data_IF_021152147033
#
_entry.id   IF_021152147033
#
_cell.length_a   1.000
_cell.length_b   1.000
_cell.length_c   1.000
_cell.angle_alpha   90.00
_cell.angle_beta   90.00
_cell.angle_gamma   90.00
#
_symmetry.space_group_name_H-M   'P 1'
#
loop_
_entity.id
_entity.type
_entity.pdbx_description
1 polymer ?
#
# COMPACT_ATOMS: atom_id res chain seq x y z
N UNK A 1 29.73 3.60 -1.37
CA UNK A 1 29.44 2.19 -1.65
C UNK A 1 30.13 1.13 -2.12
N UNK A 2 30.94 0.21 -1.76
CA UNK A 2 32.18 -0.14 -2.27
C UNK A 2 31.72 -1.38 -3.31
N UNK A 3 32.75 -1.84 -4.24
CA UNK A 3 32.20 -2.78 -5.24
C UNK A 3 31.51 -3.64 -5.34
N UNK A 4 31.79 -4.44 -4.22
CA UNK A 4 31.00 -5.80 -2.91
C UNK A 4 29.35 -5.75 -3.55
N UNK A 5 29.26 -4.64 -1.99
CA UNK A 5 27.94 -3.96 -2.08
C UNK A 5 27.34 -3.82 -3.57
N UNK A 6 27.71 -2.73 -4.17
CA UNK A 6 27.54 -2.39 -5.45
C UNK A 6 26.94 -4.13 -6.39
N UNK A 7 27.60 -5.13 -6.67
CA UNK A 7 27.47 -6.45 -7.14
C UNK A 7 26.73 -7.15 -5.96
N UNK A 8 26.46 -6.87 -4.98
CA UNK A 8 25.20 -7.60 -3.95
C UNK A 8 23.49 -6.62 -4.27
N UNK A 9 24.17 -5.44 -4.26
CA UNK A 9 23.00 -4.79 -4.89
C UNK A 9 22.10 -5.09 -5.98
N UNK A 10 22.78 -5.09 -7.83
CA UNK A 10 22.48 -5.69 -8.92
C UNK A 10 22.12 -6.62 -8.59
N UNK A 11 22.67 -8.07 -7.87
CA UNK A 11 22.61 -9.43 -8.02
C UNK A 11 21.15 -9.42 -7.21
N UNK A 12 20.22 -9.01 -6.11
CA UNK A 12 19.12 -8.66 -5.75
C UNK A 12 18.45 -8.35 -6.27
N UNK A 13 18.57 -7.02 -6.99
CA UNK A 13 17.53 -6.39 -8.22
C UNK A 13 17.08 -7.63 -9.55
N UNK A 14 18.13 -8.17 -9.89
CA UNK A 14 18.15 -9.02 -10.82
C UNK A 14 17.22 -10.10 -10.60
N UNK A 15 17.41 -10.68 -9.04
CA UNK A 15 16.30 -11.84 -8.32
C UNK A 15 14.99 -11.22 -8.58
N UNK A 16 14.62 -9.70 -7.93
CA UNK A 16 13.51 -9.42 -8.02
C UNK A 16 12.84 -9.11 -9.48
N UNK A 17 13.32 -8.78 -10.42
CA UNK A 17 13.10 -8.72 -11.56
C UNK A 17 12.55 -9.99 -12.30
N UNK A 18 13.43 -11.11 -11.73
CA UNK A 18 13.28 -12.79 -12.38
C UNK A 18 12.23 -13.57 -11.38
N UNK A 19 11.77 -13.03 -10.37
CA UNK A 19 10.48 -13.49 -9.62
C UNK A 19 8.96 -13.25 -10.66
N UNK A 20 8.98 -12.23 -11.24
CA UNK A 20 8.25 -12.07 -12.10
C UNK A 20 6.48 -11.39 -11.34
N UNK A 21 5.96 -12.06 -11.61
CA UNK A 21 4.26 -11.47 -11.33
C UNK A 21 3.83 -12.20 -10.15
N UNK A 22 4.47 -13.18 -9.15
CA UNK A 22 5.07 -13.69 -7.93
C UNK A 22 4.84 -12.49 -6.89
N UNK A 23 4.05 -11.66 -6.17
CA UNK A 23 4.12 -11.14 -5.48
C UNK A 23 4.76 -11.60 -3.70
N UNK A 24 4.14 -12.73 -3.22
CA UNK A 24 5.31 -13.47 -2.11
C UNK A 24 7.22 -13.88 -2.85
N UNK A 25 6.86 -14.27 -3.92
CA UNK A 25 8.18 -14.63 -4.41
C UNK A 25 9.21 -13.35 -4.41
N UNK A 26 8.53 -11.76 -5.21
CA UNK A 26 8.86 -10.64 -4.69
C UNK A 26 9.42 -10.05 -3.46
N UNK A 27 8.41 -10.75 -2.41
CA UNK A 27 8.26 -10.14 -1.06
C UNK A 27 9.73 -11.19 -0.27
N UNK A 28 9.61 -12.11 -0.40
CA UNK A 28 10.85 -12.81 -0.02
C UNK A 28 12.27 -12.79 -0.68
N UNK A 29 12.18 -12.51 -1.95
CA UNK A 29 13.56 -12.18 -2.35
C UNK A 29 14.03 -10.97 -1.71
N UNK A 30 13.02 -9.75 -1.37
CA UNK A 30 13.44 -9.07 -0.67
C UNK A 30 14.00 -8.96 0.69
N UNK A 31 13.16 -9.41 1.35
CA UNK A 31 13.13 -9.84 2.94
C UNK A 31 14.69 -10.97 3.17
N UNK A 32 14.67 -11.81 1.91
CA UNK A 32 16.41 -12.48 2.50
C UNK A 32 17.15 -11.55 1.40
N UNK A 33 17.30 -11.15 0.70
CA UNK A 33 18.06 -10.40 0.04
C UNK A 33 18.78 -8.97 1.01
N UNK A 34 17.90 -8.71 1.80
CA UNK A 34 18.18 -7.18 2.45
C UNK A 34 18.43 -7.84 3.88
N UNK A 35 17.76 -8.88 4.61
CA UNK A 35 18.41 -9.15 5.68
C UNK A 35 19.61 -9.85 5.96
N UNK A 36 19.76 -10.74 4.91
CA UNK A 36 21.31 -11.00 4.86
C UNK A 36 22.72 -9.92 4.40
N UNK A 37 22.38 -9.41 3.93
CA UNK A 37 22.78 -8.20 3.08
C UNK A 37 23.00 -7.08 4.45
N UNK A 38 22.06 -6.71 4.94
CA UNK A 38 22.03 -5.87 6.45
C UNK A 38 22.35 -5.80 7.86
N UNK A 39 22.57 -7.56 8.03
CA UNK A 39 22.55 -8.40 9.36
C UNK A 39 21.11 -8.20 10.02
N UNK A 40 19.68 -8.21 9.41
CA UNK A 40 18.60 -7.72 10.27
C UNK A 40 17.96 -8.66 11.01
N UNK A 41 17.23 -8.28 12.11
CA UNK A 41 16.76 -9.26 13.05
C UNK A 41 15.39 -9.68 12.52
N UNK A 42 14.29 -9.10 12.07
CA UNK A 42 12.71 -9.00 11.83
C UNK A 42 12.75 -7.91 10.67
N UNK A 43 11.80 -8.35 9.75
CA UNK A 43 11.32 -7.34 8.95
C UNK A 43 9.99 -7.64 8.84
N UNK A 44 8.69 -6.49 8.29
CA UNK A 44 7.45 -6.53 7.75
C UNK A 44 7.82 -5.95 6.64
N UNK A 45 6.73 -6.30 5.42
CA UNK A 45 6.18 -6.12 4.30
C UNK A 45 5.18 -6.33 3.95
N UNK A 46 4.56 -4.93 3.41
CA UNK A 46 3.44 -4.92 3.10
C UNK A 46 3.21 -4.25 1.51
N UNK A 47 2.23 -5.02 0.71
CA UNK A 47 1.99 -4.81 -0.72
C UNK A 47 0.95 -3.29 -0.26
N UNK A 48 0.38 -2.10 -1.00
CA UNK A 48 -0.10 -1.58 -0.64
C UNK A 48 -1.27 -0.88 -1.64
N UNK A 49 -2.52 -0.95 -1.02
CA UNK A 49 -3.48 0.18 -2.49
C UNK A 49 -2.68 1.12 -3.28
N UNK A 50 -2.13 1.39 -4.16
CA UNK A 50 -1.76 2.15 -5.03
C UNK A 50 -1.84 3.44 -5.45
N UNK A 51 -3.35 3.86 -4.59
CA UNK A 51 -3.79 4.93 -4.75
C UNK A 51 -4.02 5.91 -3.63
N UNK A 52 -4.11 4.53 -2.13
CA UNK A 52 -4.24 5.59 -0.92
C UNK A 52 -2.99 5.05 -0.22
N UNK A 53 -1.98 4.27 -0.46
CA UNK A 53 -1.03 3.71 0.22
C UNK A 53 -1.49 2.85 0.97
N UNK A 54 -3.06 2.33 1.08
CA UNK A 54 -2.77 1.63 2.44
C UNK A 54 -2.47 0.28 2.62
N UNK A 55 -2.19 -0.51 3.23
CA UNK A 55 -1.50 -2.30 3.19
C UNK A 55 -2.93 -3.19 3.20
N UNK A 56 -2.40 -3.80 1.98
CA UNK A 56 -3.58 -4.79 1.53
C UNK A 56 -2.88 -6.34 1.91
N UNK A 57 -1.37 -6.60 2.07
CA UNK A 57 -0.99 -7.52 2.41
C UNK A 57 0.07 -7.49 3.88
N UNK A 58 0.29 -8.48 4.18
CA UNK A 58 1.50 -8.54 4.94
C UNK A 58 2.08 -9.95 4.73
N UNK A 59 3.89 -9.57 5.35
CA UNK A 59 4.71 -10.51 4.85
C UNK A 59 5.70 -10.18 5.99
N UNK A 60 6.30 -11.43 6.87
CA UNK A 60 7.13 -10.95 8.02
C UNK A 60 8.19 -11.90 8.08
N UNK A 61 9.44 -11.24 8.04
CA UNK A 61 10.24 -12.38 8.49
C UNK A 61 11.32 -12.25 10.19
N UNK A 62 11.38 -13.27 10.55
CA UNK A 62 11.58 -13.32 12.24
C UNK A 62 10.99 -12.82 13.10
N UNK A 63 10.58 -12.11 13.66
CA UNK A 63 9.92 -11.81 15.33
C UNK A 63 9.54 -9.92 15.30
N UNK A 64 8.89 -9.45 14.56
CA UNK A 64 8.68 -7.98 14.53
C UNK A 64 8.31 -7.67 15.94
N UNK A 65 8.64 -6.26 16.33
CA UNK A 65 7.80 -5.98 17.85
C UNK A 65 6.77 -5.49 17.44
N UNK A 66 6.33 -5.64 18.75
CA UNK A 66 4.58 -5.49 18.90
C UNK A 66 3.67 -5.76 17.60
N UNK A 67 2.61 -5.70 17.60
CA UNK A 67 1.24 -5.91 16.84
C UNK A 67 0.91 -4.49 15.32
N UNK A 68 0.75 -5.23 14.81
CA UNK A 68 0.34 -4.43 13.31
C UNK A 68 -0.66 -3.09 13.70
N UNK A 69 -1.40 -3.42 14.81
CA UNK A 69 -2.32 -2.56 15.13
C UNK A 69 -1.66 -1.45 16.30
N UNK A 70 -0.58 -1.56 16.89
CA UNK A 70 -0.20 -1.48 18.04
C UNK A 70 0.92 0.03 17.06
N UNK A 71 1.36 -0.30 15.94
CA UNK A 71 2.29 -0.13 15.03
C UNK A 71 1.74 1.44 14.24
N UNK A 72 0.18 1.01 13.60
CA UNK A 72 -0.08 1.67 13.40
C UNK A 72 -0.72 2.91 14.39
N UNK A 73 -1.08 2.44 15.22
CA UNK A 73 -1.27 3.96 16.57
C UNK A 73 -0.44 4.58 16.45
N UNK A 74 1.09 5.02 16.00
CA UNK A 74 2.02 5.82 16.35
C UNK A 74 2.11 6.43 14.47
N UNK A 75 1.42 5.86 13.66
CA UNK A 75 1.54 6.55 12.17
C UNK A 75 0.67 8.04 12.50
N UNK A 76 -0.39 8.12 13.66
CA UNK A 76 -0.66 9.36 13.97
C UNK A 76 -0.30 9.82 15.18
N UNK A 77 0.24 9.80 16.11
CA UNK A 77 1.01 10.13 17.14
C UNK A 77 1.76 11.40 17.29
N UNK A 78 1.54 12.25 17.92
CA UNK A 78 1.98 13.49 17.64
C UNK A 78 3.47 13.06 18.09
N UNK A 79 4.25 13.37 17.36
CA UNK A 79 6.07 13.56 17.95
C UNK A 79 6.31 12.43 17.19
N UNK A 80 6.07 11.25 16.48
CA UNK A 80 6.10 10.30 15.68
C UNK A 80 7.18 11.05 14.31
N UNK A 81 8.09 10.21 14.36
CA UNK A 81 9.30 10.82 13.70
C UNK A 81 9.27 9.19 12.33
N UNK A 82 9.43 10.07 11.15
CA UNK A 82 9.11 8.79 9.72
C UNK A 82 8.24 8.42 9.68
N UNK A 83 6.71 8.94 9.76
CA UNK A 83 5.56 8.53 9.56
C UNK A 83 5.68 7.80 7.85
N UNK A 84 5.35 6.78 7.42
CA UNK A 84 4.78 6.50 6.01
C UNK A 84 4.05 7.93 5.20
N UNK A 85 3.24 8.60 5.62
CA UNK A 85 2.62 9.93 5.48
C UNK A 85 3.51 10.84 5.17
N UNK A 86 4.80 11.14 5.39
CA UNK A 86 5.69 11.89 5.03
C UNK A 86 6.84 11.16 3.86
N UNK A 87 6.95 9.88 3.74
CA UNK A 87 7.93 8.72 2.71
C UNK A 87 6.77 8.79 1.52
N UNK A 88 5.77 8.75 1.46
CA UNK A 88 5.32 8.44 0.40
C UNK A 88 5.53 9.78 -0.94
N UNK A 89 5.82 9.07 -1.93
CA UNK A 89 5.78 10.37 -2.47
C UNK A 89 6.64 9.95 -4.46
N UNK A 90 6.96 10.54 -5.15
CA UNK A 90 7.01 10.26 -6.72
C UNK A 90 8.24 9.19 -7.00
N UNK A 91 8.78 8.62 -5.65
CA UNK A 91 9.68 7.95 -6.36
C UNK A 91 9.97 7.35 -4.72
N UNK A 92 10.76 5.71 -4.75
CA UNK A 92 11.14 5.45 -3.92
C UNK A 92 11.67 6.15 -2.68
N UNK A 93 11.53 5.86 -1.50
CA UNK A 93 12.17 6.40 0.07
C UNK A 93 12.03 5.63 0.97
N UNK A 94 13.34 6.20 2.19
CA UNK A 94 13.98 5.34 3.07
C UNK A 94 14.07 6.18 4.33
N UNK A 95 13.79 5.89 5.19
CA UNK A 95 13.95 6.62 6.60
C UNK A 95 14.40 5.64 7.62
N UNK A 96 15.92 6.01 8.04
CA UNK A 96 16.60 5.44 9.17
C UNK A 96 16.89 6.15 10.57
N UNK A 97 15.84 5.18 11.20
CA UNK A 97 15.43 6.23 12.51
C UNK A 97 16.84 6.84 13.69
N UNK A 98 17.89 6.13 13.66
CA UNK A 98 19.38 6.36 14.42
C UNK A 98 20.11 7.66 13.52
N UNK A 99 19.93 7.46 12.01
CA UNK A 99 20.32 8.89 11.16
C UNK A 99 19.84 9.87 11.36
N UNK A 100 18.27 9.91 11.16
CA UNK A 100 17.55 10.96 11.04
C UNK A 100 16.86 11.49 12.49
N UNK A 101 17.56 10.74 13.41
CA UNK A 101 17.84 11.70 15.11
C UNK A 101 18.98 11.84 15.61
N UNK A 102 19.56 11.79 14.76
CA UNK A 102 21.09 12.01 15.08
C UNK A 102 22.02 11.56 16.28
N UNK A 103 21.36 9.74 15.96
CA UNK A 103 21.73 8.92 17.10
C UNK A 103 21.02 9.08 18.34
N UNK A 104 20.03 9.61 18.30
CA UNK A 104 18.39 9.49 19.70
C UNK A 104 17.73 8.84 19.23
N UNK A 105 17.15 7.41 18.64
CA UNK A 105 16.26 6.83 17.93
C UNK A 105 15.00 6.83 19.01
N UNK A 106 15.01 7.04 20.63
CA UNK A 106 14.71 7.21 21.69
C UNK A 106 13.48 8.40 21.00
N UNK A 107 13.87 9.45 20.52
CA UNK A 107 12.87 10.59 20.37
C UNK A 107 11.93 10.09 19.94
N UNK A 108 11.55 9.17 18.83
CA UNK A 108 10.58 8.65 18.72
C UNK A 108 10.02 7.96 19.35
N UNK A 109 8.40 8.16 20.05
CA UNK A 109 7.61 7.47 20.77
C UNK A 109 7.66 5.92 20.19
N UNK A 110 7.46 5.77 19.17
CA UNK A 110 7.27 4.07 18.79
C UNK A 110 8.60 3.12 18.91
N UNK A 111 9.67 3.87 18.53
CA UNK A 111 10.98 3.16 18.94
C UNK A 111 10.92 3.31 20.68
N UNK A 112 10.71 4.41 21.48
CA UNK A 112 11.11 3.76 22.87
C UNK A 112 10.02 2.61 23.39
N UNK A 113 8.57 2.64 23.57
CA UNK A 113 7.61 2.75 23.82
C UNK A 113 7.95 0.83 23.33
N UNK A 114 7.73 0.67 21.66
CA UNK A 114 7.87 -0.75 21.30
C UNK A 114 8.88 -1.17 20.77
N UNK A 115 10.04 -0.39 20.31
CA UNK A 115 10.76 -1.45 19.69
C UNK A 115 12.26 -1.23 20.20
N UNK A 116 12.30 -0.29 21.15
CA UNK A 116 13.58 -0.71 22.16
C UNK A 116 13.42 -1.73 23.09
N UNK A 117 12.32 -2.04 23.91
CA UNK A 117 11.99 -3.06 24.50
C UNK A 117 12.65 -4.40 24.03
N UNK A 118 12.49 -4.66 22.89
CA UNK A 118 12.40 -5.99 22.08
C UNK A 118 14.41 -6.12 21.80
N UNK A 119 15.02 -5.28 22.73
CA UNK A 119 16.36 -4.73 22.16
C UNK A 119 17.06 -4.60 20.62
N UNK A 120 16.12 -3.92 19.70
CA UNK A 120 16.50 -3.42 18.64
C UNK A 120 17.28 -1.99 18.65
N UNK A 121 17.94 -1.93 18.02
CA UNK A 121 18.76 -0.59 17.85
C UNK A 121 18.37 0.56 16.33
N UNK A 122 17.69 -0.07 15.64
CA UNK A 122 17.60 1.21 14.83
C UNK A 122 16.35 0.42 14.17
N UNK A 123 15.83 1.35 13.74
CA UNK A 123 14.74 1.06 12.64
C UNK A 123 14.68 1.54 11.25
N UNK A 124 14.55 1.00 10.35
CA UNK A 124 14.51 1.50 8.87
C UNK A 124 13.21 0.68 7.98
N UNK A 125 12.20 2.06 7.68
CA UNK A 125 11.82 2.32 6.92
C UNK A 125 11.71 2.49 5.53
N UNK A 126 11.03 1.87 4.60
CA UNK A 126 11.08 1.97 2.98
C UNK A 126 9.60 2.02 2.44
N UNK A 127 9.37 3.31 1.64
CA UNK A 127 8.25 3.45 0.80
C UNK A 127 8.95 2.90 -0.55
N UNK A 128 7.61 2.30 -1.28
CA UNK A 128 7.58 2.06 -2.57
C UNK A 128 7.12 3.09 -3.61
N UNK A 129 7.28 3.88 -4.10
CA UNK A 129 6.42 4.72 -4.32
C UNK A 129 6.82 4.84 -5.83
N UNK A 130 5.81 4.96 -6.92
CA UNK A 130 6.88 5.61 -7.96
C UNK A 130 5.41 7.09 -8.73
N UNK A 131 5.66 7.55 -10.01
CA UNK A 131 4.54 8.38 -10.54
C UNK A 131 3.29 7.37 -10.72
N UNK A 132 2.94 6.60 -10.30
CA UNK A 132 2.40 5.26 -10.73
C UNK A 132 1.07 4.98 -9.35
N UNK A 133 1.90 5.48 -8.53
CA UNK A 133 1.28 5.10 -7.05
C UNK A 133 2.28 4.47 -5.82
N UNK A 134 1.55 4.07 -4.89
CA UNK A 134 2.50 3.52 -3.68
C UNK A 134 2.22 2.43 -3.61
N UNK A 135 2.88 1.71 -3.78
CA UNK A 135 3.09 -0.26 -4.33
C UNK A 135 3.56 -1.05 -2.60
N UNK A 136 4.00 -0.15 -1.98
CA UNK A 136 4.72 -0.74 -1.13
C UNK A 136 5.16 0.00 0.17
N UNK A 137 5.18 -0.72 1.46
CA UNK A 137 5.51 -0.29 2.70
C UNK A 137 6.77 -1.36 3.74
N UNK A 138 8.01 -1.12 3.93
CA UNK A 138 8.10 -1.90 4.47
C UNK A 138 8.98 -1.40 5.61
N UNK A 139 8.79 -2.35 7.05
CA UNK A 139 10.31 -1.61 8.26
C UNK A 139 10.51 -3.02 8.30
N UNK A 140 12.10 -2.76 8.63
CA UNK A 140 13.38 -3.51 9.06
C UNK A 140 13.83 -2.95 10.44
N UNK A 141 14.08 -4.32 11.35
CA UNK A 141 14.50 -3.83 12.61
C UNK A 141 15.93 -4.75 12.91
N UNK A 142 17.01 -3.61 13.40
CA UNK A 142 18.68 -4.23 13.49
C UNK A 142 18.74 -4.56 14.56
N UNK A 143 19.31 -4.99 15.12
CA UNK A 143 20.38 -5.05 16.70
C UNK A 143 21.73 -3.96 17.10
N UNK A 144 21.62 -3.47 15.58
CA UNK A 144 23.25 -2.39 15.71
C UNK A 144 22.51 -1.35 14.58
N UNK A 145 23.30 -0.21 15.27
CA UNK A 145 22.60 0.87 14.14
C UNK A 145 23.26 0.93 12.78
N UNK A 146 22.19 1.20 11.67
CA UNK A 146 22.78 1.01 10.09
C UNK A 146 23.20 2.17 10.02
N UNK A 147 24.62 2.35 9.07
CA UNK A 147 25.52 3.15 8.71
C UNK A 147 24.91 3.48 7.19
N UNK A 148 25.98 4.89 6.67
CA UNK A 148 25.95 5.21 5.25
C UNK A 148 25.36 4.31 4.32
N UNK A 149 26.67 3.61 4.59
CA UNK A 149 27.19 2.50 3.17
C UNK A 149 25.77 1.35 3.04
N UNK A 150 25.19 1.13 4.46
CA UNK A 150 24.14 0.27 4.56
C UNK A 150 22.82 0.91 3.76
N UNK A 151 22.61 2.26 3.97
CA UNK A 151 21.83 2.82 3.47
C UNK A 151 21.95 3.27 1.78
N UNK A 152 22.75 3.25 1.72
CA UNK A 152 23.27 3.66 -0.01
C UNK A 152 23.19 2.12 -0.58
N UNK A 153 23.45 0.93 -0.05
CA UNK A 153 23.21 -0.45 -0.56
C UNK A 153 21.37 -1.14 -0.39
N UNK A 154 20.73 -0.31 0.19
CA UNK A 154 19.29 -0.23 -0.10
C UNK A 154 18.93 0.59 -1.16
N UNK A 155 19.02 1.89 -1.28
CA UNK A 155 18.84 2.85 -2.29
C UNK A 155 18.98 2.28 -3.67
N UNK A 156 20.37 1.31 -3.43
CA UNK A 156 20.86 1.16 -5.11
C UNK A 156 19.61 0.00 -5.27
N UNK A 157 19.26 -0.91 -4.30
CA UNK A 157 17.74 -1.72 -4.86
C UNK A 157 16.73 -1.23 -5.15
N UNK A 158 16.22 0.07 -4.22
CA UNK A 158 14.96 0.52 -4.88
C UNK A 158 13.88 0.79 -5.90
N UNK A 159 14.88 0.82 -6.83
CA UNK A 159 14.40 1.13 -7.80
C UNK A 159 14.14 -0.29 -8.53
N UNK A 160 15.04 -1.35 -8.42
CA UNK A 160 14.31 -2.80 -9.41
C UNK A 160 13.15 -2.92 -8.10
N UNK A 161 13.26 -3.01 -6.88
CA UNK A 161 12.28 -3.31 -5.87
C UNK A 161 10.66 -2.30 -6.27
N UNK A 162 10.82 -1.15 -6.56
CA UNK A 162 9.34 -0.75 -6.89
C UNK A 162 8.99 -1.05 -8.45
N UNK A 163 9.55 -1.40 -9.02
CA UNK A 163 9.36 -2.25 -10.85
C UNK A 163 8.89 -3.70 -10.65
N UNK A 164 9.08 -4.09 -9.32
CA UNK A 164 8.88 -5.73 -9.31
C UNK A 164 7.95 -5.55 -8.14
N UNK A 165 7.80 -5.19 -7.25
CA UNK A 165 6.21 -4.68 -6.72
C UNK A 165 5.56 -4.40 -7.11
N UNK A 166 5.85 -3.01 -8.26
CA UNK A 166 4.86 -2.79 -9.07
C UNK A 166 4.00 -3.95 -9.79
N UNK A 167 4.68 -4.89 -10.50
CA UNK A 167 4.29 -5.85 -11.49
C UNK A 167 3.83 -6.72 -10.90
N UNK A 168 4.60 -7.12 -9.82
CA UNK A 168 3.79 -8.72 -8.90
C UNK A 168 2.48 -7.97 -8.24
N UNK A 169 2.57 -6.71 -7.79
CA UNK A 169 1.20 -6.35 -7.55
C UNK A 169 -0.41 -6.40 -7.78
N UNK A 170 0.26 -5.79 -9.45
CA UNK A 170 -0.97 -5.51 -10.15
C UNK A 170 -2.07 -6.32 -10.76
N UNK A 171 -1.84 -7.67 -10.15
CA UNK A 171 -2.61 -8.91 -10.24
C UNK A 171 -3.77 -8.74 -8.92
N UNK A 172 -3.20 -8.49 -7.51
CA UNK A 172 -3.75 -8.43 -6.98
C UNK A 172 -5.71 -7.49 -6.72
N UNK A 173 -5.18 -6.19 -7.59
CA UNK A 173 -6.36 -5.23 -7.77
C UNK A 173 -7.57 -6.09 -8.94
N UNK A 174 -7.29 -7.13 -9.15
CA UNK A 174 -8.11 -7.25 -10.54
C UNK A 174 -9.62 -8.81 -9.36
N UNK A 175 -10.30 -8.44 -9.39
CA UNK A 175 -11.66 -9.29 -9.45
C UNK A 175 -11.72 -9.57 -7.58
N UNK A 176 -13.64 -9.54 -7.65
CA UNK A 176 -13.68 -10.19 -6.32
C UNK A 176 -15.69 -9.42 -5.96
N UNK A 177 -16.23 -10.66 -5.81
CA UNK A 177 -17.62 -10.42 -5.87
C UNK A 177 -17.99 -9.68 -4.40
N UNK A 178 -18.08 -8.14 -4.35
CA UNK A 178 -18.24 -7.50 -3.75
C UNK A 178 -20.20 -7.65 -3.06
N UNK A 179 -20.14 -6.76 -2.03
CA UNK A 179 -21.52 -6.81 -1.40
C UNK A 179 -22.42 -5.41 -2.17
N UNK A 180 -23.87 -6.16 -2.16
CA UNK A 180 -24.74 -5.09 -3.46
C UNK A 180 -25.20 -3.87 -2.28
N UNK A 181 -24.78 -3.78 -1.23
CA UNK A 181 -25.35 -3.00 -0.21
C UNK A 181 -24.08 -2.22 -0.03
N UNK A 182 -24.03 -0.96 0.61
CA UNK A 182 -23.49 -0.45 1.75
C UNK A 182 -23.30 -0.93 3.17
N UNK A 183 -22.60 -0.87 3.77
CA UNK A 183 -22.49 -1.52 5.51
C UNK A 183 -21.95 -0.34 6.03
N UNK A 184 -22.26 -0.18 7.44
CA UNK A 184 -21.57 0.87 8.42
C UNK A 184 -21.30 -0.01 9.62
N UNK A 185 -20.29 0.82 10.14
CA UNK A 185 -19.35 0.25 11.73
C UNK A 185 -19.51 1.95 11.95
N UNK A 186 -19.72 1.64 13.63
CA UNK A 186 -19.30 2.88 13.40
C UNK A 186 -17.87 1.98 15.31
N UNK A 187 -16.95 2.33 15.19
CA UNK A 187 -15.86 2.69 16.45
C UNK A 187 -15.94 3.77 17.48
N UNK A 188 -15.37 3.53 18.71
CA UNK A 188 -15.72 4.30 19.94
C UNK A 188 -14.19 4.87 20.05
N UNK A 189 -13.95 5.61 20.74
CA UNK A 189 -12.62 6.44 21.05
C UNK A 189 -11.74 5.78 21.89
N UNK A 190 -11.64 4.17 21.78
CA UNK A 190 -11.09 3.44 22.32
C UNK A 190 -10.92 2.28 20.99
N UNK A 191 -11.19 2.48 19.76
CA UNK A 191 -10.91 1.92 18.72
C UNK A 191 -11.91 0.27 19.28
N UNK A 192 -12.82 0.74 19.76
CA UNK A 192 -13.91 -0.96 19.57
C UNK A 192 -14.62 -0.50 19.18
N UNK A 193 -15.55 -2.15 18.48
CA UNK A 193 -17.04 -1.93 17.66
C UNK A 193 -17.93 -1.43 18.76
N UNK A 194 -18.71 -0.26 18.54
CA UNK A 194 -19.91 0.39 19.20
C UNK A 194 -20.71 0.01 18.47
N UNK A 195 -20.85 -0.52 17.57
CA UNK A 195 -22.38 -0.81 16.25
C UNK A 195 -21.79 -1.33 15.27
N UNK A 196 -22.69 -1.87 14.26
CA UNK A 196 -22.34 -2.57 12.95
C UNK A 196 -24.31 -2.97 12.39
N UNK A 197 -24.05 -2.74 11.33
CA UNK A 197 -25.38 -2.80 10.76
C UNK A 197 -25.22 -4.39 10.62
N UNK A 198 -26.49 -5.38 9.54
CA UNK A 198 -26.41 -6.85 9.46
C UNK A 198 -25.32 -7.26 8.50
N UNK A 199 -25.29 -6.30 7.43
CA UNK A 199 -24.37 -6.28 6.13
C UNK A 199 -23.01 -6.19 6.67
N UNK A 200 -22.74 -5.55 7.40
CA UNK A 200 -20.93 -4.57 7.85
C UNK A 200 -20.85 -6.23 8.87
N UNK A 201 -21.34 -6.82 9.48
CA UNK A 201 -21.23 -7.80 10.10
C UNK A 201 -20.84 -9.17 9.91
N UNK A 202 -21.63 -9.21 8.94
CA UNK A 202 -21.00 -10.69 7.72
C UNK A 202 -19.64 -9.95 6.86
N UNK A 203 -19.78 -8.70 6.36
CA UNK A 203 -18.41 -8.35 6.14
C UNK A 203 -16.85 -8.60 7.14
N UNK A 204 -17.15 -8.05 8.10
CA UNK A 204 -16.43 -8.07 9.56
C UNK A 204 -15.72 -9.32 9.44
N UNK A 205 -16.40 -10.22 9.35
CA UNK A 205 -16.13 -12.26 9.54
C UNK A 205 -15.48 -11.97 8.53
N UNK A 206 -15.76 -11.77 7.08
CA UNK A 206 -14.48 -12.12 5.54
C UNK A 206 -13.71 -11.37 5.87
N UNK A 207 -13.80 -10.19 6.89
CA UNK A 207 -12.18 -9.74 7.16
C UNK A 207 -11.77 -10.46 7.59
N UNK A 208 -11.65 -10.92 8.52
CA UNK A 208 -11.02 -12.15 9.61
C UNK A 208 -11.04 -11.54 11.28
N UNK A 209 -11.77 -11.05 11.04
CA UNK A 209 -12.03 -10.81 13.02
C UNK A 209 -11.95 -11.66 13.68
N UNK A 210 -11.50 -12.02 14.23
CA UNK A 210 -11.16 -13.05 15.53
C UNK A 210 -12.54 -12.90 16.88
N UNK A 211 -12.79 -13.91 16.94
CA UNK A 211 -13.89 -13.99 18.27
C UNK A 211 -14.18 -13.11 19.29
N UNK A 212 -12.73 -12.07 19.71
CA UNK A 212 -12.94 -11.26 20.92
C UNK A 212 -13.14 -9.74 20.36
N UNK A 213 -13.52 -9.59 19.65
CA UNK A 213 -14.27 -8.01 18.96
C UNK A 213 -13.21 -7.30 18.86
N UNK A 214 -11.85 -7.18 18.37
CA UNK A 214 -11.01 -6.94 17.66
C UNK A 214 -11.57 -6.81 16.33
N UNK A 215 -11.11 -5.07 16.21
CA UNK A 215 -11.47 -4.96 14.70
C UNK A 215 -10.30 -5.01 13.88
N UNK A 216 -10.59 -5.39 12.43
CA UNK A 216 -9.53 -5.39 11.77
C UNK A 216 -8.63 -4.11 11.77
N UNK A 217 -7.09 -4.47 11.43
CA UNK A 217 -5.88 -2.89 11.50
C UNK A 217 -6.61 -1.86 10.28
N UNK A 218 -7.10 -2.29 9.02
CA UNK A 218 -7.62 -1.69 8.64
C UNK A 218 -9.12 -0.83 8.89
N UNK A 219 -10.28 -0.91 10.01
CA UNK A 219 -10.65 -0.28 10.53
C UNK A 219 -10.01 0.62 11.34
N UNK A 220 -9.10 0.09 12.59
CA UNK A 220 -8.40 1.00 13.25
C UNK A 220 -7.87 1.80 12.67
N UNK A 221 -6.75 1.49 11.46
CA UNK A 221 -6.07 2.70 10.68
C UNK A 221 -6.58 3.69 10.63
N UNK A 222 -7.91 3.49 9.60
CA UNK A 222 -9.05 4.50 9.28
C UNK A 222 -9.49 5.34 10.19
N UNK A 223 -9.89 5.23 11.67
CA UNK A 223 -10.62 5.29 12.42
C UNK A 223 -9.59 6.20 12.97
N UNK A 224 -8.39 5.87 12.98
CA UNK A 224 -7.18 6.78 13.40
C UNK A 224 -6.77 8.03 12.36
N UNK A 225 -6.76 7.84 11.34
CA UNK A 225 -6.56 8.70 10.16
C UNK A 225 -7.97 9.98 10.43
N UNK A 226 -9.28 9.45 10.61
CA UNK A 226 -10.31 10.27 10.50
C UNK A 226 -9.98 11.34 11.44
N UNK A 227 -9.48 10.69 12.95
CA UNK A 227 -9.44 11.34 14.02
C UNK A 227 -8.03 12.39 13.99
N UNK A 228 -6.95 12.02 13.16
CA UNK A 228 -6.10 12.76 12.94
C UNK A 228 -5.99 14.13 11.93
N UNK A 229 -7.72 13.89 11.31
CA UNK A 229 -8.23 14.94 10.73
C UNK A 229 -7.72 16.37 9.41
N UNK A 230 -6.52 15.34 8.82
CA UNK A 230 -6.39 16.21 7.76
C UNK A 230 -7.55 16.51 6.42
N UNK A 231 -7.84 17.35 6.06
CA UNK A 231 -9.09 17.29 5.10
C UNK A 231 -8.81 17.36 3.88
N UNK A 232 -7.33 17.30 3.30
CA UNK A 232 -6.66 17.45 2.05
C UNK A 232 -6.50 15.89 1.89
N UNK A 233 -6.26 14.83 2.90
CA UNK A 233 -6.12 13.44 3.21
C UNK A 233 -7.22 12.96 3.52
N UNK A 234 -8.57 12.49 2.79
CA UNK A 234 -9.87 11.89 3.29
C UNK A 234 -8.98 10.33 3.87
N UNK A 235 -9.90 10.08 4.81
CA UNK A 235 -9.87 8.60 5.53
C UNK A 235 -10.67 7.31 4.87
N UNK A 236 -10.01 7.13 3.47
CA UNK A 236 -10.52 6.24 2.59
C UNK A 236 -9.60 5.60 2.15
N UNK A 237 -10.13 4.14 1.83
CA UNK A 237 -9.01 3.39 1.68
C UNK A 237 -9.79 1.94 0.88
N UNK A 238 -8.74 0.88 0.44
CA UNK A 238 -9.62 -0.42 0.32
C UNK A 238 -8.62 -1.22 0.60
N UNK A 239 -9.66 -2.21 1.09
CA UNK A 239 -8.76 -3.68 1.69
C UNK A 239 -9.61 -4.88 0.93
N UNK A 240 -8.97 -6.14 1.12
CA UNK A 240 -9.34 -7.32 0.25
C UNK A 240 -10.02 -8.53 1.56
N UNK A 241 -10.87 -8.73 1.33
CA UNK A 241 -12.03 -10.31 2.62
C UNK A 241 -11.02 -10.99 1.95
N UNK A 242 -10.88 -12.17 2.67
CA UNK A 242 -10.11 -13.73 2.96
C UNK A 242 -10.78 -14.50 1.32
N UNK A 243 -11.87 -14.37 0.91
CA UNK A 243 -12.79 -15.07 -0.10
C UNK A 243 -12.31 -14.12 -1.24
N UNK A 244 -11.32 -12.89 -1.37
CA UNK A 244 -11.02 -12.31 -2.24
C UNK A 244 -11.48 -10.86 -2.68
N UNK A 245 -13.00 -11.04 -2.57
CA UNK A 245 -13.53 -9.44 -2.67
C UNK A 245 -12.98 -7.95 -2.34
N UNK A 246 -13.03 -7.15 -2.94
CA UNK A 246 -12.61 -5.99 -2.94
C UNK A 246 -13.69 -4.96 -1.87
N UNK A 247 -13.05 -4.45 -1.08
CA UNK A 247 -14.36 -3.00 -0.58
C UNK A 247 -13.56 -2.01 -0.68
N UNK A 248 -14.24 -1.04 -0.85
CA UNK A 248 -13.54 0.61 -0.40
C UNK A 248 -14.37 1.24 1.14
N UNK A 249 -13.61 2.12 1.76
CA UNK A 249 -13.60 2.19 3.17
C UNK A 249 -13.83 3.77 2.70
N UNK A 250 -14.54 4.37 3.78
CA UNK A 250 -14.79 5.68 3.56
C UNK A 250 -15.05 5.78 5.28
N UNK A 251 -14.28 6.45 6.09
CA UNK A 251 -14.04 7.05 7.70
C UNK A 251 -14.08 8.35 7.41
N UNK A 252 -15.47 8.64 8.79
CA UNK A 252 -15.42 10.04 9.31
C UNK A 252 -15.82 9.97 10.53
N UNK A 253 -15.67 11.37 11.03
CA UNK A 253 -16.02 11.73 12.43
C UNK A 253 -17.63 11.24 13.05
N UNK A 254 -18.35 10.81 14.29
CA UNK A 254 -19.36 11.53 14.24
C UNK A 254 -19.57 12.21 15.06
N UNK A 255 -19.05 13.31 15.70
CA UNK A 255 -19.25 14.33 16.54
C UNK A 255 -17.79 14.94 16.29
N UNK A 256 -17.60 15.65 17.44
CA UNK A 256 -16.32 17.31 17.36
C UNK A 256 -15.07 16.71 18.55
N UNK A 257 -14.32 16.61 18.09
CA UNK A 257 -13.28 16.59 19.20
C UNK A 257 -12.03 15.12 18.91
N UNK A 258 -10.99 14.98 19.96
CA UNK A 258 -10.51 13.37 19.49
C UNK A 258 -11.18 11.94 20.07
N UNK A 259 -12.05 12.28 21.28
CA UNK A 259 -13.20 11.14 21.59
C UNK A 259 -14.12 11.15 20.71
N UNK A 260 -14.28 11.30 19.56
CA UNK A 260 -15.39 11.36 19.02
C UNK A 260 -15.65 9.74 18.61
N UNK A 261 -16.79 9.36 17.74
CA UNK A 261 -16.70 8.56 16.69
C UNK A 261 -16.25 8.18 15.56
N UNK A 262 -16.23 6.98 15.37
CA UNK A 262 -16.11 7.12 13.71
C UNK A 262 -16.95 6.13 13.14
N UNK A 263 -17.67 6.55 12.39
CA UNK A 263 -18.11 5.98 11.25
C UNK A 263 -17.66 4.98 9.97
N UNK A 264 -17.76 4.23 9.47
CA UNK A 264 -16.84 3.79 8.44
C UNK A 264 -17.87 2.50 7.93
N UNK A 265 -18.01 3.06 6.21
CA UNK A 265 -19.05 3.05 5.34
C UNK A 265 -17.82 1.98 4.72
N UNK A 266 -18.17 0.80 4.65
CA UNK A 266 -17.99 -0.26 3.82
C UNK A 266 -18.92 -0.22 2.61
N UNK A 267 -17.98 -0.18 1.26
CA UNK A 267 -18.64 -0.53 0.10
C UNK A 267 -18.17 -2.02 -1.13
N UNK A 268 -19.08 -1.91 -1.80
CA UNK A 268 -18.18 -3.13 -3.31
C UNK A 268 -17.09 -1.75 -3.87
N UNK A 269 -16.02 -1.77 -3.77
CA UNK A 269 -15.06 -1.15 -4.58
C UNK A 269 -15.32 -1.17 -6.08
N UNK A 270 -15.56 -0.06 -6.36
CA UNK A 270 -16.12 0.33 -7.51
C UNK A 270 -15.10 -0.59 -9.14
N UNK A 271 -15.80 -1.48 -9.75
CA UNK A 271 -14.99 -2.25 -11.24
C UNK A 271 -13.73 -1.19 -11.44
N UNK A 272 -13.98 -0.36 -11.88
CA UNK A 272 -13.13 1.11 -12.38
C UNK A 272 -11.94 1.46 -11.27
N UNK A 273 -11.81 0.87 -10.54
CA UNK A 273 -10.86 1.26 -9.29
C UNK A 273 -9.82 0.21 -9.24
N UNK A 274 -10.12 -1.12 -9.49
CA UNK A 274 -9.11 -2.27 -9.90
C UNK A 274 -8.72 -1.97 -11.18
N UNK A 275 -9.52 -1.61 -12.16
CA UNK A 275 -8.83 -1.57 -13.25
C UNK A 275 -7.93 -0.40 -13.88
N UNK A 276 -8.20 0.28 -12.51
CA UNK A 276 -7.38 2.26 -12.79
C UNK A 276 -5.63 1.49 -11.95
N UNK A 277 -6.22 0.53 -11.03
CA UNK A 277 -4.83 0.32 -10.50
C UNK A 277 -4.10 -1.02 -10.89
N UNK A 278 -4.37 -1.70 -11.87
CA UNK A 278 -4.01 -2.65 -12.91
C UNK A 278 -3.60 -1.87 -13.89
N UNK A 279 -4.12 -0.64 -14.34
CA UNK A 279 -3.42 -0.18 -15.48
C UNK A 279 -2.20 0.80 -14.98
N UNK A 280 -2.51 1.49 -13.73
CA UNK A 280 -0.77 1.62 -12.60
C UNK A 280 -0.20 1.01 -12.51
N UNK A 281 -0.18 -0.60 -12.19
CA UNK A 281 0.79 -1.63 -12.20
C UNK A 281 1.79 -1.71 -13.83
N UNK A 282 0.85 -1.55 -14.70
CA UNK A 282 1.79 -1.51 -16.45
C UNK A 282 1.84 0.20 -16.58
N UNK A 283 1.85 0.78 -15.84
CA UNK A 283 2.80 2.34 -15.85
C UNK A 283 2.23 2.85 -16.88
N UNK A 284 0.62 3.28 -17.15
CA UNK A 284 -0.07 4.37 -17.07
C UNK A 284 0.24 5.45 -16.90
N UNK A 285 0.55 6.81 -17.89
CA UNK A 285 0.19 8.06 -17.05
C UNK A 285 -1.47 7.98 -16.91
N UNK A 286 -1.49 8.79 -15.69
CA UNK A 286 -3.08 9.16 -15.62
C UNK A 286 -4.49 9.20 -16.82
N UNK A 287 -3.71 10.06 -17.67
CA UNK A 287 -4.42 10.52 -18.94
C UNK A 287 -4.72 8.84 -19.91
N UNK A 288 -3.55 8.49 -20.18
CA UNK A 288 -3.93 7.01 -20.67
C UNK A 288 -5.06 5.89 -19.93
N UNK A 289 -4.75 5.87 -18.46
CA UNK A 289 -5.80 5.17 -17.89
C UNK A 289 -6.92 5.45 -17.86
N UNK A 290 -7.45 7.46 -18.02
CA UNK A 290 -8.71 7.72 -18.05
C UNK A 290 -9.10 7.03 -19.31
N UNK A 291 -7.84 7.27 -20.39
CA UNK A 291 -8.91 6.95 -22.11
C UNK A 291 -8.90 5.35 -21.97
N UNK A 292 -8.20 4.65 -21.39
CA UNK A 292 -7.60 3.02 -21.35
C UNK A 292 -9.45 2.30 -20.54
N UNK A 293 -9.40 3.32 -19.82
CA UNK A 293 -10.41 2.52 -18.44
C UNK A 293 -12.09 3.42 -19.32
N UNK A 294 -11.99 4.21 -20.37
CA UNK A 294 -13.50 4.31 -20.99
C UNK A 294 -13.26 3.47 -22.39
N UNK A 295 -12.26 3.24 -22.81
CA UNK A 295 -12.23 2.42 -24.04
C UNK A 295 -12.54 0.69 -23.31
N UNK A 296 -12.43 0.34 -22.14
CA UNK A 296 -12.96 -1.06 -21.54
C UNK A 296 -14.13 -1.04 -21.29
N UNK A 297 -14.76 0.29 -20.98
CA UNK A 297 -16.42 0.11 -21.20
C UNK A 297 -17.38 0.03 -21.97
N UNK A 298 -16.14 0.30 -23.56
CA UNK A 298 -17.43 0.01 -24.74
C UNK A 298 -17.39 1.46 -25.92
N UNK A 299 -16.96 2.55 -24.89
CA UNK A 299 -17.16 3.75 -25.43
C UNK A 299 -16.26 3.85 -26.48
N UNK A 300 -16.82 4.87 -27.70
CA UNK A 300 -15.82 5.15 -28.85
C UNK A 300 -14.90 6.29 -28.60
N UNK A 301 -13.78 6.16 -29.45
CA UNK A 301 -13.26 7.52 -29.53
C UNK A 301 -13.80 8.70 -29.64
N UNK A 302 -15.10 8.72 -29.99
CA UNK A 302 -15.70 10.10 -30.24
C UNK A 302 -16.07 10.58 -28.98
N UNK A 303 -16.55 9.65 -27.97
CA UNK A 303 -17.11 9.69 -26.93
C UNK A 303 -16.63 10.13 -25.87
N UNK A 304 -15.43 9.10 -25.98
CA UNK A 304 -13.90 9.36 -24.80
C UNK A 304 -14.02 10.64 -25.47
N UNK A 305 -13.30 11.61 -26.08
CA UNK A 305 -13.19 12.56 -27.16
C UNK A 305 -13.34 13.74 -26.25
N UNK A 306 -14.96 13.59 -26.66
CA UNK A 306 -16.15 14.32 -25.83
C UNK A 306 -16.32 14.24 -24.15
N UNK A 307 -16.08 13.30 -23.76
CA UNK A 307 -16.20 13.51 -22.33
C UNK A 307 -14.80 13.94 -21.43
N UNK A 308 -13.68 13.77 -22.16
CA UNK A 308 -11.98 14.04 -22.00
C UNK A 308 -11.82 15.28 -22.35
N UNK A 309 -12.01 16.09 -23.19
CA UNK A 309 -12.17 17.66 -23.93
C UNK A 309 -10.72 16.85 -25.05
N UNK A 310 -10.80 15.81 -25.71
CA UNK A 310 -9.77 15.47 -26.24
C UNK A 310 -10.17 15.55 -27.91
N UNK A 311 -8.91 15.71 -28.89
CA UNK A 311 -9.56 15.28 -30.26
C UNK A 311 -9.50 13.57 -30.16
N UNK A 312 -10.63 13.46 -31.30
CA UNK A 312 -10.16 11.43 -31.40
C UNK A 312 -9.32 10.80 -32.13
N UNK A 313 -8.26 12.33 -32.57
CA UNK A 313 -6.56 11.84 -32.85
C UNK A 313 -5.92 11.65 -31.45
N UNK A 314 -5.66 12.10 -30.42
CA UNK A 314 -4.84 12.07 -28.98
C UNK A 314 -5.86 10.88 -28.37
N UNK A 315 -6.85 10.58 -28.47
CA UNK A 315 -7.65 9.38 -27.80
C UNK A 315 -7.04 8.19 -28.58
N UNK A 316 -6.88 8.18 -29.72
CA UNK A 316 -6.14 7.13 -30.49
C UNK A 316 -4.99 6.66 -29.93
N UNK A 317 -4.08 7.84 -29.99
CA UNK A 317 -2.78 7.72 -28.98
C UNK A 317 -2.60 7.15 -27.70
N UNK A 318 -2.97 7.79 -27.20
CA UNK A 318 -3.42 7.33 -25.73
C UNK A 318 -3.65 5.77 -25.85
N UNK A 319 -4.43 5.21 -26.54
CA UNK A 319 -4.79 3.85 -26.21
C UNK A 319 -3.91 3.04 -26.94
N UNK A 320 -3.15 3.92 -28.02
CA UNK A 320 -1.84 2.97 -28.99
C UNK A 320 -0.82 2.56 -27.62
N UNK A 321 -0.86 3.95 -26.92
CA UNK A 321 0.68 3.72 -25.93
C UNK A 321 0.13 2.95 -24.73
N UNK A 322 -1.51 2.33 -24.42
CA UNK A 322 -1.57 1.98 -23.72
C UNK A 322 -1.71 0.62 -24.00
N UNK A 323 -1.92 0.30 -25.14
CA UNK A 323 -2.11 -1.00 -25.55
C UNK A 323 -1.00 -1.85 -25.60
N UNK A 324 0.16 -0.86 -25.58
CA UNK A 324 2.08 -1.16 -25.96
C UNK A 324 2.60 -1.31 -24.65
N UNK A 325 1.48 -0.57 -23.49
CA UNK A 325 2.47 -0.96 -22.26
C UNK A 325 1.63 -2.10 -21.14
N UNK A 326 0.11 -2.40 -21.67
CA UNK A 326 -0.30 -3.45 -21.47
C UNK A 326 0.00 -4.60 -22.37
N UNK A 327 0.36 -5.05 -23.42
CA UNK A 327 0.13 -5.71 -24.30
C UNK A 327 -0.60 -6.23 -24.52
N UNK A 328 -2.21 -5.11 -24.69
CA UNK A 328 -3.43 -6.02 -24.91
C UNK A 328 -3.86 -5.39 -26.62
N UNK A 329 -3.98 -5.76 -27.25
CA UNK A 329 -4.11 -6.18 -28.86
C UNK A 329 -5.63 -5.61 -28.99
N UNK A 330 -6.24 -4.88 -27.82
CA UNK A 330 -7.49 -3.80 -28.13
C UNK A 330 -8.29 -3.76 -27.26
N UNK A 331 -9.53 -3.11 -26.71
CA UNK A 331 -10.39 -2.73 -26.09
C UNK A 331 -10.79 -4.07 -25.40
N UNK A 332 -11.36 -5.40 -26.01
CA UNK A 332 -11.67 -6.52 -25.25
C UNK A 332 -10.86 -6.78 -24.70
N UNK A 333 -9.54 -7.03 -25.15
CA UNK A 333 -8.22 -7.18 -24.18
C UNK A 333 -7.97 -6.50 -22.71
N UNK A 334 -8.28 -4.93 -23.15
CA UNK A 334 -8.08 -4.20 -22.04
C UNK A 334 -9.50 -4.58 -20.82
N UNK A 335 -10.44 -4.72 -21.46
CA UNK A 335 -11.73 -4.99 -20.76
C UNK A 335 -11.45 -6.03 -19.81
N UNK A 336 -11.18 -7.25 -20.47
CA UNK A 336 -10.20 -8.62 -20.10
C UNK A 336 -9.15 -8.20 -18.58
N UNK A 337 -8.68 -7.28 -18.70
CA UNK A 337 -7.59 -6.98 -17.91
C UNK A 337 -7.91 -6.84 -16.78
N UNK A 338 -9.41 -5.86 -16.72
CA UNK A 338 -10.28 -5.61 -15.34
C UNK A 338 -11.28 -7.05 -14.66
N UNK A 339 -10.90 -8.04 -16.01
CA UNK A 339 -11.47 -9.61 -15.39
C UNK A 339 -10.38 -10.70 -15.22
N UNK A 340 -9.62 -10.47 -15.55
CA UNK A 340 -8.63 -11.58 -15.48
C UNK A 340 -8.36 -11.96 -14.07
N UNK A 341 -9.00 -13.30 -13.69
CA UNK A 341 -8.60 -14.09 -12.52
C UNK A 341 -7.59 -14.31 -11.90
#
# INVERSE_FOLDING_TARGET
MDGRRRRLAERIGRRLLGAGADLDAVHRELLEGLTAALDLDSACWHACDPATGFPVTAAAAGDPPGSFEEALGYEFAAGEVGRFAELWGRGPALHALALATAGRPAESPRFREMIEPHGVADELRIALSDPFGHWSAAVLFSRRRLDEDDLELVRAVLPSATVAVRLAAAPLFVDGSAPAAPAVVVIDAEDRLRGADRVARELLARLGVGGDGELPGVLTFLAAKARGGDPLDPASGRTRTGDGAWLALDASLLGEGPGADVAVVLRAAPEHGTLDAVLRGFGLSEREREVAALAAQGKTDRAIAASLHLSPWTVSDHLKSAYEKTGAGGRGELAALAAAR
#
